data_IF_491516060340
#
_entry.id   IF_491516060340
#
_cell.length_a   1.000
_cell.length_b   1.000
_cell.length_c   1.000
_cell.angle_alpha   90.00
_cell.angle_beta   90.00
_cell.angle_gamma   90.00
#
_symmetry.space_group_name_H-M   'P 1'
#
loop_
_entity.id
_entity.type
_entity.pdbx_description
1 polymer ?
#
# COMPACT_ATOMS: atom_id res chain seq x y z
N UNK A 1 49.61 8.58 -9.12
CA UNK A 1 49.62 10.33 -8.84
C UNK A 1 48.03 10.97 -9.31
N UNK A 2 47.30 11.85 -8.98
CA UNK A 2 46.36 12.03 -9.67
C UNK A 2 47.30 13.44 -10.38
N UNK A 3 46.28 13.85 -11.50
CA UNK A 3 47.26 14.40 -12.68
C UNK A 3 46.47 16.00 -12.53
N UNK A 4 44.98 15.72 -12.85
CA UNK A 4 43.97 16.42 -13.10
C UNK A 4 42.54 16.00 -13.12
N UNK A 5 41.87 16.67 -13.26
CA UNK A 5 39.89 16.51 -13.47
C UNK A 5 39.75 17.78 -14.63
N UNK A 6 38.67 16.48 -15.44
CA UNK A 6 38.43 16.96 -16.66
C UNK A 6 36.73 16.85 -16.42
N UNK A 7 36.37 17.87 -16.60
CA UNK A 7 34.94 17.49 -16.49
C UNK A 7 33.88 18.23 -17.94
N UNK A 8 33.07 17.38 -18.73
CA UNK A 8 32.27 17.62 -19.38
C UNK A 8 30.67 16.81 -19.49
N UNK A 9 29.30 17.99 -19.58
CA UNK A 9 27.79 17.61 -19.64
C UNK A 9 27.64 17.42 -20.93
N UNK A 10 27.32 16.55 -21.75
CA UNK A 10 26.38 16.43 -22.79
C UNK A 10 25.23 15.53 -22.70
N UNK A 11 24.44 15.90 -23.49
CA UNK A 11 22.84 15.09 -23.55
C UNK A 11 22.32 14.54 -21.95
N UNK A 12 22.55 15.28 -21.04
CA UNK A 12 22.24 15.19 -19.38
C UNK A 12 22.90 14.31 -19.08
N UNK A 13 24.41 14.05 -19.31
CA UNK A 13 25.04 13.14 -19.01
C UNK A 13 26.62 14.11 -18.60
N UNK A 14 26.94 14.50 -16.86
CA UNK A 14 27.75 14.83 -16.45
C UNK A 14 28.95 14.02 -16.40
N UNK A 15 30.27 13.66 -17.26
CA UNK A 15 31.18 13.15 -17.13
C UNK A 15 32.22 14.09 -16.40
N UNK A 16 33.09 12.99 -15.35
CA UNK A 16 34.32 13.70 -14.81
C UNK A 16 35.22 12.47 -15.64
N UNK A 17 36.84 12.60 -15.71
CA UNK A 17 37.71 12.25 -16.10
C UNK A 17 38.90 12.80 -15.34
N UNK A 18 39.22 11.75 -13.94
CA UNK A 18 40.35 11.83 -13.50
C UNK A 18 41.66 11.39 -14.38
N UNK A 19 42.32 11.84 -15.10
CA UNK A 19 44.24 11.71 -15.31
C UNK A 19 45.13 11.30 -14.05
N UNK A 20 45.42 10.03 -14.33
CA UNK A 20 46.16 9.39 -13.19
C UNK A 20 47.88 8.89 -13.89
N UNK A 21 48.96 8.70 -13.02
CA UNK A 21 50.22 8.03 -13.74
C UNK A 21 50.05 6.95 -13.91
N UNK A 22 49.53 6.21 -13.36
CA UNK A 22 49.50 4.73 -13.45
C UNK A 22 47.68 4.14 -12.55
N UNK A 23 47.79 3.10 -12.62
CA UNK A 23 47.10 1.91 -12.10
C UNK A 23 46.94 2.59 -10.66
N UNK A 24 45.71 3.08 -10.17
CA UNK A 24 45.77 3.27 -9.10
C UNK A 24 44.17 2.66 -8.57
N UNK A 25 43.44 1.81 -8.89
CA UNK A 25 41.80 1.09 -8.51
C UNK A 25 42.16 0.24 -8.06
N UNK A 26 41.30 0.18 -7.08
CA UNK A 26 40.88 -0.96 -6.07
C UNK A 26 39.57 -1.32 -6.04
N UNK A 27 39.14 -1.91 -7.17
CA UNK A 27 37.35 -2.24 -6.54
C UNK A 27 37.27 -2.90 -5.31
N UNK A 28 36.28 -1.91 -4.29
CA UNK A 28 35.64 -2.75 -2.81
C UNK A 28 34.39 -3.27 -2.84
N UNK A 29 33.70 -2.73 -3.31
CA UNK A 29 32.32 -3.59 -4.17
C UNK A 29 31.19 -2.68 -4.88
N UNK A 30 30.06 -2.72 -5.40
CA UNK A 30 29.49 -2.17 -6.48
C UNK A 30 28.99 -1.12 -6.20
N UNK A 31 29.33 -0.42 -5.18
CA UNK A 31 29.26 1.13 -5.15
C UNK A 31 29.86 1.91 -4.23
N UNK A 32 31.03 1.54 -3.95
CA UNK A 32 32.56 2.05 -3.75
C UNK A 32 34.08 1.53 -4.50
N UNK A 33 34.57 2.71 -4.52
CA UNK A 33 35.98 2.03 -5.18
C UNK A 33 36.97 3.09 -4.13
N UNK A 34 37.81 2.38 -4.40
CA UNK A 34 39.34 3.19 -3.60
C UNK A 34 40.64 3.53 -4.74
N UNK A 35 40.71 4.16 -4.74
CA UNK A 35 41.95 5.45 -5.07
C UNK A 35 43.43 5.43 -4.42
N UNK A 36 44.50 4.57 -4.76
CA UNK A 36 45.57 4.65 -4.22
C UNK A 36 46.58 5.96 -4.69
N UNK A 37 46.50 6.84 -4.40
CA UNK A 37 47.37 8.32 -4.76
C UNK A 37 48.36 8.33 -3.81
N UNK A 38 49.12 8.98 -4.62
CA UNK A 38 50.26 10.21 -3.53
C UNK A 38 49.73 11.46 -3.13
N UNK A 39 48.66 12.07 -3.56
CA UNK A 39 48.22 13.05 -3.22
C UNK A 39 46.25 13.24 -3.28
N UNK A 40 45.84 12.29 -2.32
CA UNK A 40 44.36 11.94 -2.42
C UNK A 40 43.58 13.27 -1.61
N UNK A 41 44.01 14.17 -0.98
CA UNK A 41 43.36 15.47 -0.69
C UNK A 41 43.25 16.33 -2.11
N UNK A 42 43.92 16.39 -3.21
CA UNK A 42 44.09 17.00 -4.15
C UNK A 42 42.30 16.55 -4.90
N UNK A 43 42.73 15.08 -5.27
CA UNK A 43 41.83 14.75 -6.12
C UNK A 43 40.21 14.72 -5.12
N UNK A 44 40.00 14.05 -3.78
CA UNK A 44 39.12 14.40 -3.23
C UNK A 44 38.46 15.79 -2.76
N UNK A 45 39.03 17.31 -2.76
CA UNK A 45 38.80 18.13 -3.22
C UNK A 45 37.89 18.43 -4.62
N UNK A 46 38.81 18.29 -5.18
CA UNK A 46 37.96 18.11 -6.92
C UNK A 46 36.88 17.46 -7.02
N UNK A 47 37.08 16.61 -6.37
CA UNK A 47 35.48 15.46 -6.59
C UNK A 47 34.54 15.58 -5.77
N UNK A 48 34.38 16.33 -4.84
CA UNK A 48 33.44 17.36 -3.47
C UNK A 48 33.09 18.35 -4.12
N UNK A 49 33.66 19.21 -4.81
CA UNK A 49 32.90 20.35 -5.70
C UNK A 49 32.45 19.81 -6.85
N UNK A 50 32.26 18.14 -6.89
CA UNK A 50 31.49 18.14 -8.36
C UNK A 50 30.37 17.10 -7.84
N UNK A 51 30.12 17.17 -6.70
CA UNK A 51 29.38 16.18 -6.16
C UNK A 51 29.28 14.73 -5.46
N UNK A 52 30.52 14.30 -5.78
CA UNK A 52 31.04 12.98 -5.15
C UNK A 52 31.13 13.13 -3.65
N UNK A 53 30.66 12.11 -3.02
CA UNK A 53 30.92 11.58 -1.14
C UNK A 53 32.45 11.26 -1.34
N UNK A 54 33.82 11.69 -0.79
CA UNK A 54 34.49 10.87 -0.72
C UNK A 54 35.19 10.79 0.87
N UNK A 55 35.65 9.91 1.01
CA UNK A 55 36.81 9.63 2.32
C UNK A 55 37.90 9.54 2.22
N UNK A 56 38.58 10.03 2.99
CA UNK A 56 40.34 10.09 2.97
C UNK A 56 40.93 9.22 3.72
N UNK A 57 42.05 8.13 3.23
CA UNK A 57 42.64 7.47 4.13
C UNK A 57 44.30 7.25 3.95
N UNK A 58 45.18 6.63 4.38
CA UNK A 58 46.22 6.97 4.25
C UNK A 58 46.83 6.49 2.87
N UNK A 59 47.43 7.29 2.26
CA UNK A 59 47.74 7.21 0.59
C UNK A 59 45.97 6.43 -0.50
N UNK A 60 45.29 7.10 0.13
CA UNK A 60 44.19 6.44 -0.75
C UNK A 60 42.78 7.48 -0.40
N UNK A 61 42.20 7.30 -1.40
CA UNK A 61 40.84 8.18 -1.57
C UNK A 61 39.46 7.09 -1.90
N UNK A 62 38.86 7.29 -0.92
CA UNK A 62 37.53 6.02 -1.39
C UNK A 62 36.44 7.13 -1.78
N UNK A 63 35.89 6.34 -2.93
CA UNK A 63 34.67 7.33 -3.61
C UNK A 63 33.39 6.58 -3.24
N UNK A 64 32.65 7.20 -3.02
CA UNK A 64 30.84 6.49 -2.87
C UNK A 64 30.37 7.04 -4.41
N UNK A 65 29.89 5.64 -5.17
CA UNK A 65 29.59 5.93 -6.54
C UNK A 65 27.89 5.83 -7.05
N UNK A 66 26.98 6.34 -5.71
CA UNK A 66 25.63 6.06 -5.30
C UNK A 66 24.55 6.50 -6.62
N UNK A 67 25.44 7.75 -7.20
CA UNK A 67 24.85 7.90 -8.36
C UNK A 67 26.00 7.76 -10.04
N UNK A 68 27.06 7.38 -9.50
CA UNK A 68 28.02 7.33 -11.05
C UNK A 68 28.17 6.00 -11.16
N UNK A 69 28.96 5.81 -12.39
CA UNK A 69 29.37 4.88 -13.11
C UNK A 69 30.22 5.10 -13.29
N UNK A 70 31.03 3.86 -12.78
CA UNK A 70 32.54 4.38 -13.01
C UNK A 70 33.26 3.07 -14.71
N UNK A 71 34.36 3.84 -15.24
CA UNK A 71 34.87 3.25 -15.81
C UNK A 71 36.55 3.20 -15.75
N UNK A 72 37.22 2.98 -16.60
CA UNK A 72 38.62 3.01 -16.99
C UNK A 72 39.05 3.22 -18.27
N UNK A 73 39.94 3.45 -18.85
CA UNK A 73 40.74 3.58 -20.14
C UNK A 73 42.53 3.94 -19.96
N UNK A 74 42.51 3.28 -20.49
CA UNK A 74 43.74 2.25 -20.49
C UNK A 74 45.07 3.29 -21.27
N UNK A 75 46.22 3.47 -21.42
CA UNK A 75 46.82 4.13 -21.93
C UNK A 75 46.50 5.83 -22.38
N UNK A 76 46.85 6.57 -21.80
CA UNK A 76 46.95 6.86 -20.14
C UNK A 76 45.97 6.51 -19.58
N UNK A 77 46.78 6.49 -18.27
CA UNK A 77 45.37 5.40 -17.07
C UNK A 77 44.11 6.92 -16.77
N UNK A 78 42.67 6.57 -17.02
CA UNK A 78 42.01 7.48 -16.44
C UNK A 78 40.73 6.73 -15.69
N UNK A 79 40.20 7.03 -15.16
CA UNK A 79 39.22 7.40 -14.45
C UNK A 79 37.97 7.91 -14.95
N UNK A 80 36.95 7.55 -15.42
CA UNK A 80 35.70 7.81 -15.94
C UNK A 80 34.43 7.56 -14.98
N UNK A 81 34.46 8.64 -14.64
CA UNK A 81 32.66 8.56 -13.48
C UNK A 81 31.35 9.37 -14.72
N UNK A 82 30.69 8.76 -14.70
CA UNK A 82 29.25 9.11 -15.57
C UNK A 82 28.13 9.20 -14.05
N UNK A 83 27.67 10.09 -14.28
CA UNK A 83 26.14 10.40 -13.71
C UNK A 83 25.77 10.99 -14.83
N UNK A 84 24.60 10.51 -15.11
CA UNK A 84 23.13 10.67 -15.70
C UNK A 84 22.52 12.44 -14.58
N UNK A 85 23.09 13.45 -14.92
CA UNK A 85 22.16 14.90 -14.93
C UNK A 85 20.95 14.28 -14.28
N UNK A 86 20.17 13.96 -13.72
CA UNK A 86 18.53 14.04 -13.39
C UNK A 86 18.08 15.53 -13.45
N UNK A 87 19.35 16.41 -13.02
CA UNK A 87 18.48 17.80 -13.09
C UNK A 87 18.91 18.36 -14.46
N UNK A 88 19.92 17.50 -14.83
CA UNK A 88 20.10 18.33 -16.81
C UNK A 88 18.77 17.37 -17.64
N UNK A 89 18.53 16.38 -17.10
CA UNK A 89 17.23 16.24 -17.90
C UNK A 89 16.60 17.30 -16.84
N UNK A 90 16.10 18.56 -17.33
CA UNK A 90 14.62 19.24 -16.89
C UNK A 90 13.94 18.46 -17.35
N UNK A 91 13.06 18.02 -16.42
CA UNK A 91 12.39 17.68 -15.70
C UNK A 91 11.64 19.15 -16.93
N UNK A 92 11.13 19.10 -18.11
CA UNK A 92 9.83 19.97 -18.64
C UNK A 92 9.25 20.21 -17.51
N UNK A 93 9.63 20.89 -16.38
CA UNK A 93 8.54 21.21 -15.87
C UNK A 93 6.88 21.34 -16.66
N UNK A 94 6.73 20.29 -16.69
CA UNK A 94 5.24 20.30 -17.16
C UNK A 94 4.45 21.30 -15.98
N UNK A 95 4.08 22.33 -16.16
CA UNK A 95 3.75 23.45 -14.99
C UNK A 95 2.95 22.72 -14.12
N UNK A 96 3.42 22.86 -12.69
CA UNK A 96 3.19 22.32 -11.65
C UNK A 96 1.45 22.53 -11.90
N UNK A 97 0.76 21.70 -11.68
CA UNK A 97 -0.43 21.90 -11.84
C UNK A 97 -0.66 22.80 -10.61
N UNK A 98 -1.75 24.16 -10.39
CA UNK A 98 -1.56 24.66 -9.18
C UNK A 98 -1.65 23.92 -8.03
N UNK A 99 -0.88 24.08 -6.95
CA UNK A 99 -1.29 23.29 -5.74
C UNK A 99 -2.14 23.24 -5.07
N UNK A 100 -3.16 22.57 -5.22
CA UNK A 100 -4.75 22.14 -5.04
C UNK A 100 -5.21 22.65 -3.41
N UNK A 101 -3.54 23.26 -2.89
CA UNK A 101 -3.71 23.66 -1.22
C UNK A 101 -2.32 24.08 -1.24
N UNK A 102 -2.15 24.98 -0.28
CA UNK A 102 -0.82 25.44 0.34
C UNK A 102 -0.42 24.27 0.61
N UNK A 103 -0.83 23.77 1.34
CA UNK A 103 -0.13 22.35 1.88
C UNK A 103 -0.19 20.65 1.17
N UNK A 104 -0.77 20.99 -0.32
CA UNK A 104 -1.36 19.67 -0.93
C UNK A 104 -1.17 20.11 -2.34
N UNK A 105 0.25 19.17 -2.59
CA UNK A 105 0.91 19.31 -3.70
C UNK A 105 0.98 17.86 -4.43
N UNK A 106 0.85 17.79 -6.22
CA UNK A 106 0.51 16.98 -6.71
C UNK A 106 2.23 16.30 -7.27
N UNK A 107 3.07 15.56 -6.83
CA UNK A 107 4.41 15.57 -7.15
C UNK A 107 4.23 14.52 -8.39
N UNK A 108 5.19 14.45 -9.44
CA UNK A 108 5.52 13.18 -10.12
C UNK A 108 7.25 12.90 -10.39
N UNK A 109 7.69 12.06 -10.13
CA UNK A 109 9.14 11.58 -10.36
C UNK A 109 9.17 9.91 -10.97
N UNK A 110 10.25 10.18 -11.90
CA UNK A 110 10.90 8.99 -12.51
C UNK A 110 11.62 8.39 -11.81
N UNK A 111 11.61 7.33 -11.19
CA UNK A 111 12.59 6.45 -9.98
C UNK A 111 13.23 5.25 -11.49
N UNK A 112 14.46 5.49 -11.24
CA UNK A 112 15.29 4.54 -11.95
C UNK A 112 15.40 2.96 -11.23
N UNK A 113 14.73 1.69 -11.53
CA UNK A 113 15.29 0.76 -10.81
C UNK A 113 16.39 -0.58 -11.86
N UNK A 114 17.16 -0.64 -11.59
CA UNK A 114 18.42 -0.94 -12.51
C UNK A 114 18.03 -0.59 -13.85
N UNK A 115 17.85 -1.04 -15.21
CA UNK A 115 17.60 -0.89 -16.74
C UNK A 115 15.95 -0.34 -16.58
N UNK A 116 14.98 -0.58 -15.56
CA UNK A 116 13.59 0.17 -16.07
C UNK A 116 13.39 1.16 -14.85
N UNK A 117 12.50 2.49 -15.54
CA UNK A 117 12.01 3.28 -15.75
C UNK A 117 10.27 3.33 -15.32
N UNK A 118 10.04 3.62 -13.89
CA UNK A 118 8.87 3.47 -13.13
C UNK A 118 8.95 5.56 -13.16
N UNK A 119 7.21 5.84 -13.81
CA UNK A 119 6.75 7.23 -13.02
C UNK A 119 5.77 6.77 -11.92
N UNK A 120 6.28 7.77 -10.72
CA UNK A 120 5.45 7.65 -9.60
C UNK A 120 4.54 9.04 -9.22
N UNK A 121 3.57 8.91 -9.10
CA UNK A 121 2.50 10.07 -8.56
C UNK A 121 2.67 10.10 -7.47
N UNK A 122 2.70 11.00 -6.27
CA UNK A 122 2.11 10.77 -5.20
C UNK A 122 1.90 12.57 -4.76
N UNK A 123 0.65 12.51 -3.64
CA UNK A 123 0.61 13.47 -3.22
C UNK A 123 0.98 13.32 -1.62
N UNK A 124 1.74 14.14 -0.60
CA UNK A 124 1.80 13.87 0.53
C UNK A 124 1.22 15.27 1.83
N UNK A 125 0.80 15.21 2.82
CA UNK A 125 0.45 16.16 3.90
C UNK A 125 0.57 15.68 5.40
N UNK A 126 0.59 16.74 6.22
CA UNK A 126 0.50 16.53 7.87
C UNK A 126 -0.40 16.43 7.81
N UNK A 127 -1.39 15.61 8.54
CA UNK A 127 -2.70 15.35 9.07
C UNK A 127 -2.94 16.33 9.86
N UNK A 128 -1.75 16.44 10.94
CA UNK A 128 -2.05 17.18 12.22
C UNK A 128 -2.16 18.13 12.22
N UNK A 129 -1.14 19.45 11.08
CA UNK A 129 -1.34 20.73 10.84
C UNK A 129 -1.47 21.11 9.63
N UNK A 130 -2.13 20.23 8.44
CA UNK A 130 -2.38 20.97 7.56
C UNK A 130 -4.27 21.12 7.15
N UNK A 131 -5.01 20.97 8.32
CA UNK A 131 -6.13 20.94 8.53
C UNK A 131 -7.17 19.83 7.61
N UNK A 132 -5.98 19.01 6.98
CA UNK A 132 -6.31 17.92 6.26
C UNK A 132 -7.07 16.72 6.80
N UNK A 133 -7.79 15.56 6.43
CA UNK A 133 -7.95 14.61 6.39
C UNK A 133 -8.09 13.74 5.69
N UNK A 134 -6.96 12.47 6.12
CA UNK A 134 -7.36 11.06 5.34
C UNK A 134 -8.36 10.83 5.88
N UNK A 135 -9.58 9.97 4.63
CA UNK A 135 -10.71 9.60 5.07
C UNK A 135 -10.94 8.21 4.27
N UNK A 136 -11.97 7.44 4.43
CA UNK A 136 -12.07 6.11 3.44
C UNK A 136 -13.44 6.68 2.52
N UNK A 137 -13.48 6.96 1.39
CA UNK A 137 -14.68 6.97 0.37
C UNK A 137 -14.81 5.86 -0.27
N UNK A 138 -16.37 5.35 0.76
CA UNK A 138 -16.76 4.49 0.34
C UNK A 138 -18.39 4.91 -0.55
N UNK A 139 -19.15 3.99 -0.80
CA UNK A 139 -20.42 3.96 -1.57
C UNK A 139 -21.13 3.36 -0.04
N UNK A 140 -22.22 3.73 -0.15
CA UNK A 140 -23.19 3.18 0.46
C UNK A 140 -23.89 1.80 0.45
N UNK A 141 -23.79 1.52 -1.32
CA UNK A 141 -23.42 0.27 -1.64
C UNK A 141 -22.37 -0.02 -1.83
N UNK A 142 -22.08 -1.55 -0.84
CA UNK A 142 -20.59 -2.39 -1.49
C UNK A 142 -20.65 -3.25 -2.32
N UNK A 143 -21.68 -3.61 -3.27
CA UNK A 143 -22.08 -4.32 -4.03
C UNK A 143 -21.71 -3.36 -5.54
N UNK A 144 -21.23 -3.78 -6.65
CA UNK A 144 -20.96 -3.14 -7.58
C UNK A 144 -19.62 -2.02 -7.78
N UNK A 145 -19.60 -1.19 -9.36
CA UNK A 145 -18.30 -0.71 -9.04
C UNK A 145 -18.57 0.66 -9.14
N UNK A 146 -17.64 1.73 -8.82
CA UNK A 146 -18.26 2.72 -8.98
C UNK A 146 -16.35 3.68 -9.20
N UNK A 147 -16.70 4.96 -10.52
CA UNK A 147 -15.97 5.42 -10.79
C UNK A 147 -15.15 6.78 -9.41
N UNK A 148 -13.71 6.55 -9.42
CA UNK A 148 -13.11 7.41 -8.28
C UNK A 148 -12.91 8.55 -8.05
N UNK A 149 -13.41 9.06 -9.61
CA UNK A 149 -13.08 10.51 -9.91
C UNK A 149 -14.61 10.92 -9.69
N UNK A 150 -16.28 10.57 -9.51
CA UNK A 150 -17.19 10.59 -9.32
C UNK A 150 -17.33 10.63 -7.53
N UNK A 151 -16.62 9.36 -7.10
CA UNK A 151 -16.73 9.36 -5.43
C UNK A 151 -15.96 10.29 -4.85
N UNK A 152 -14.56 10.83 -5.47
CA UNK A 152 -13.92 12.23 -4.75
C UNK A 152 -14.82 13.07 -4.94
N UNK A 153 -15.50 13.54 -6.02
CA UNK A 153 -16.33 14.77 -6.58
C UNK A 153 -17.72 14.81 -5.35
N UNK A 154 -17.97 13.64 -5.19
CA UNK A 154 -19.20 13.51 -4.15
C UNK A 154 -19.05 13.91 -2.82
N UNK A 155 -17.58 13.65 -2.55
CA UNK A 155 -17.05 14.12 -1.11
C UNK A 155 -16.09 15.10 -1.15
N UNK A 156 -15.98 15.97 -2.08
CA UNK A 156 -15.31 16.98 -2.51
C UNK A 156 -13.65 16.81 -1.88
N UNK A 157 -13.13 15.51 -1.99
CA UNK A 157 -11.95 15.11 -1.56
C UNK A 157 -11.09 15.88 -2.49
N UNK A 158 -9.74 16.31 -1.70
CA UNK A 158 -8.97 16.92 -2.89
C UNK A 158 -8.32 16.68 -3.79
N UNK A 159 -7.78 15.43 -3.25
CA UNK A 159 -7.06 13.92 -3.80
C UNK A 159 -7.90 12.89 -3.66
N UNK A 160 -7.50 12.31 -4.58
CA UNK A 160 -7.89 10.22 -3.91
C UNK A 160 -7.38 9.47 -4.89
N UNK A 161 -7.57 8.26 -3.93
CA UNK A 161 -6.36 6.87 -4.46
C UNK A 161 -7.22 5.88 -4.64
N UNK A 162 -7.12 4.94 -5.13
CA UNK A 162 -7.76 3.56 -4.76
C UNK A 162 -7.40 2.97 -4.09
N UNK A 163 -8.14 1.91 -3.28
CA UNK A 163 -7.84 1.17 -2.15
C UNK A 163 -8.38 0.12 -2.11
N UNK A 164 -7.85 -0.87 -1.19
CA UNK A 164 -8.62 -2.53 -0.79
C UNK A 164 -8.90 -3.23 -2.11
N UNK A 165 -9.61 -4.07 -2.60
CA UNK A 165 -9.70 -5.15 -3.41
C UNK A 165 -10.62 -5.54 -3.74
N UNK A 166 -11.37 -5.92 -5.06
CA UNK A 166 -12.79 -6.37 -5.31
C UNK A 166 -12.32 -7.92 -6.37
N UNK A 167 -14.06 -8.51 -6.34
CA UNK A 167 -13.90 -9.60 -6.73
C UNK A 167 -14.35 -9.69 -8.26
N UNK A 168 -13.76 -9.49 -9.33
CA UNK A 168 -13.34 -9.28 -10.79
C UNK A 168 -14.83 -9.37 -11.85
N UNK A 169 -14.88 -10.58 -10.95
CA UNK A 169 -16.16 -11.27 -11.74
C UNK A 169 -17.66 -10.66 -11.22
N UNK A 170 -17.67 -10.70 -9.72
CA UNK A 170 -18.85 -10.36 -9.34
C UNK A 170 -18.55 -9.15 -9.01
N UNK A 171 -18.03 -7.84 -9.09
CA UNK A 171 -17.78 -6.70 -8.36
C UNK A 171 -18.13 -6.31 -6.75
N UNK A 172 -17.52 -7.44 -6.04
CA UNK A 172 -18.07 -7.67 -4.94
C UNK A 172 -16.91 -7.46 -3.65
N UNK A 173 -16.88 -6.75 -3.06
CA UNK A 173 -15.77 -6.14 -2.14
C UNK A 173 -14.93 -7.55 -0.98
N UNK A 174 -13.62 -7.14 -1.19
CA UNK A 174 -12.61 -8.34 -0.44
C UNK A 174 -11.85 -7.30 0.22
N UNK A 175 -11.77 -7.44 1.49
CA UNK A 175 -10.97 -7.17 2.61
C UNK A 175 -11.55 -6.09 3.16
N UNK A 176 -10.67 -5.72 4.33
CA UNK A 176 -11.51 -5.12 5.46
C UNK A 176 -11.90 -3.69 5.26
N UNK A 177 -12.93 -2.96 5.08
CA UNK A 177 -12.97 -1.27 5.57
C UNK A 177 -13.98 -0.69 6.58
N UNK A 178 -13.89 -0.12 7.46
CA UNK A 178 -14.47 0.32 8.70
C UNK A 178 -14.50 2.16 8.21
N UNK A 179 -15.21 2.62 8.44
CA UNK A 179 -15.41 3.93 8.66
C UNK A 179 -16.43 4.50 9.42
N UNK A 180 -16.23 5.79 10.57
CA UNK A 180 -16.63 5.95 11.43
C UNK A 180 -16.88 5.17 12.50
N UNK A 181 -16.21 3.92 12.34
CA UNK A 181 -16.27 2.97 13.41
C UNK A 181 -17.06 1.82 12.80
N UNK A 182 -17.87 2.15 12.13
CA UNK A 182 -18.66 1.08 11.40
C UNK A 182 -17.79 -0.10 10.48
N UNK A 183 -18.20 -1.25 10.52
CA UNK A 183 -17.60 -2.05 9.42
C UNK A 183 -18.38 -2.35 8.02
N UNK A 184 -18.11 -1.61 7.56
CA UNK A 184 -18.45 -1.79 5.74
C UNK A 184 -18.37 -2.77 4.98
N UNK A 185 -17.48 -3.77 5.65
CA UNK A 185 -16.79 -4.73 5.02
C UNK A 185 -15.39 -5.51 5.72
N UNK A 186 -15.65 -6.59 6.44
CA UNK A 186 -14.71 -7.77 7.13
C UNK A 186 -13.29 -7.91 6.83
N UNK A 187 -12.04 -7.74 7.13
CA UNK A 187 -11.00 -8.26 6.90
C UNK A 187 -10.94 -9.45 6.12
N UNK A 188 -9.89 -9.62 5.26
CA UNK A 188 -9.49 -11.23 4.88
C UNK A 188 -8.41 -11.72 4.62
N UNK A 189 -7.85 -13.04 5.17
CA UNK A 189 -6.19 -13.29 4.88
C UNK A 189 -5.05 -12.89 5.54
N UNK A 190 -5.61 -12.20 6.42
CA UNK A 190 -4.56 -11.72 7.41
C UNK A 190 -3.78 -10.42 6.64
N UNK A 191 -4.26 -9.90 5.95
CA UNK A 191 -3.72 -9.07 5.26
C UNK A 191 -3.04 -7.77 5.34
N UNK A 192 -2.28 -6.90 4.82
CA UNK A 192 -2.12 -5.68 5.04
C UNK A 192 -3.06 -4.54 5.33
N UNK A 193 -2.77 -3.56 6.29
CA UNK A 193 -3.80 -3.19 5.95
C UNK A 193 -3.86 -1.51 7.09
N UNK A 194 -3.97 -0.30 6.79
CA UNK A 194 -4.12 0.45 7.17
C UNK A 194 -4.84 1.18 8.60
N UNK A 195 -4.79 1.62 9.66
CA UNK A 195 -6.07 2.22 10.62
C UNK A 195 -5.61 3.17 11.16
N UNK A 196 -7.00 4.52 11.35
CA UNK A 196 -6.41 5.62 11.63
C UNK A 196 -7.26 6.32 12.34
N UNK A 197 -7.55 7.58 13.32
CA UNK A 197 -8.41 8.69 13.40
C UNK A 197 -8.34 9.86 12.47
N UNK A 198 -9.48 10.92 12.68
CA UNK A 198 -9.23 11.91 11.77
C UNK A 198 -7.96 12.81 12.56
N UNK A 199 -7.13 12.91 11.94
CA UNK A 199 -6.21 14.42 11.94
C UNK A 199 -4.56 13.74 12.69
N UNK A 200 -4.83 11.98 12.61
CA UNK A 200 -3.77 11.38 13.05
C UNK A 200 -2.90 10.93 11.55
N UNK A 201 -1.94 10.04 12.53
CA UNK A 201 -0.96 9.56 11.23
C UNK A 201 -1.74 7.96 11.36
N UNK A 202 -1.91 7.38 10.07
CA UNK A 202 -2.10 6.25 9.86
C UNK A 202 -1.17 5.06 10.47
N UNK A 203 -1.69 3.42 10.68
CA UNK A 203 -1.02 2.91 11.48
C UNK A 203 -1.11 2.09 10.69
N UNK A 204 0.32 1.20 10.62
CA UNK A 204 0.33 -0.07 9.53
C UNK A 204 0.62 -1.75 9.90
N UNK A 205 -0.35 -2.35 9.86
CA UNK A 205 -0.09 -4.17 10.45
C UNK A 205 -0.99 -4.92 9.91
N UNK A 206 -0.61 -5.79 9.70
CA UNK A 206 -1.67 -7.35 9.02
C UNK A 206 -2.79 -6.92 9.99
N UNK A 207 -4.47 -7.34 9.80
CA UNK A 207 -5.23 -6.98 10.53
C UNK A 207 -5.52 -8.41 10.34
N UNK A 208 -6.26 -8.93 11.03
CA UNK A 208 -7.74 -10.00 11.50
C UNK A 208 -8.95 -9.74 12.36
N UNK A 209 -9.84 -10.29 11.70
CA UNK A 209 -11.08 -10.07 12.57
C UNK A 209 -11.84 -11.18 12.91
N UNK A 210 -11.83 -11.75 13.92
CA UNK A 210 -12.62 -12.98 14.53
C UNK A 210 -14.17 -12.40 15.07
N UNK A 211 -14.79 -13.20 14.32
CA UNK A 211 -16.37 -12.88 15.04
C UNK A 211 -17.19 -14.10 14.92
N UNK A 212 -17.98 -14.37 16.31
CA UNK A 212 -18.68 -15.60 16.73
C UNK A 212 -19.67 -15.02 16.89
N UNK A 213 -20.64 -16.00 16.28
CA UNK A 213 -22.26 -15.78 16.79
C UNK A 213 -22.73 -16.93 17.81
N UNK A 214 -23.09 -16.68 18.92
CA UNK A 214 -23.89 -17.55 19.87
C UNK A 214 -25.18 -17.33 20.08
N UNK A 215 -25.94 -18.71 19.91
CA UNK A 215 -27.07 -18.98 19.73
C UNK A 215 -28.34 -18.91 21.08
N UNK A 216 -27.74 -18.14 22.66
CA UNK A 216 -28.41 -17.82 23.78
C UNK A 216 -28.48 -19.91 24.12
N UNK A 217 -28.33 -20.88 23.27
CA UNK A 217 -28.49 -22.39 23.91
C UNK A 217 -27.46 -22.93 23.85
N UNK A 218 -26.34 -22.14 23.90
CA UNK A 218 -24.65 -22.44 24.52
C UNK A 218 -24.49 -22.67 23.38
N UNK A 219 -24.61 -22.63 22.29
CA UNK A 219 -23.92 -23.03 20.84
C UNK A 219 -23.22 -22.28 20.20
N UNK A 220 -21.87 -21.89 19.93
CA UNK A 220 -21.29 -20.62 19.39
C UNK A 220 -20.52 -21.25 18.23
N UNK A 221 -20.26 -20.15 16.84
CA UNK A 221 -19.76 -20.75 15.43
C UNK A 221 -19.43 -19.52 15.12
N UNK A 222 -17.48 -19.46 14.76
CA UNK A 222 -17.24 -18.55 14.15
C UNK A 222 -18.08 -17.94 12.55
N UNK A 223 -18.03 -16.80 13.00
CA UNK A 223 -18.20 -16.27 11.27
C UNK A 223 -16.78 -15.91 10.59
N UNK A 224 -16.70 -16.46 9.26
CA UNK A 224 -15.75 -16.14 8.46
C UNK A 224 -15.91 -15.08 7.91
N UNK A 225 -16.87 -14.66 7.17
CA UNK A 225 -16.96 -13.14 6.59
C UNK A 225 -17.98 -12.45 6.98
N UNK A 226 -17.58 -11.09 6.80
CA UNK A 226 -18.49 -9.72 7.37
C UNK A 226 -18.37 -9.07 5.62
N UNK A 227 -20.15 -9.15 5.36
CA UNK A 227 -20.22 -8.02 4.45
C UNK A 227 -19.19 -8.17 2.75
N UNK A 228 -18.83 -9.13 2.79
CA UNK A 228 -17.69 -9.62 1.71
C UNK A 228 -17.91 -10.88 0.85
N UNK A 229 -17.06 -10.23 -0.25
CA UNK A 229 -17.87 -11.32 -1.62
C UNK A 229 -16.48 -12.52 -1.60
N UNK A 230 -15.74 -12.42 -0.26
CA UNK A 230 -15.11 -13.69 -0.17
C UNK A 230 -15.72 -14.77 0.27
N UNK A 231 -15.30 -16.01 -0.99
CA UNK A 231 -16.13 -17.15 -0.82
C UNK A 231 -15.54 -18.12 -0.22
N UNK A 232 -15.20 -18.64 1.16
CA UNK A 232 -15.16 -20.05 2.01
C UNK A 232 -15.89 -20.50 3.04
N UNK A 233 -15.98 -21.91 3.27
CA UNK A 233 -16.59 -22.79 3.90
C UNK A 233 -17.02 -21.84 5.27
N UNK A 234 -18.19 -22.17 5.58
CA UNK A 234 -18.46 -21.48 7.07
C UNK A 234 -19.57 -20.87 6.90
N UNK A 235 -19.42 -19.79 7.97
CA UNK A 235 -20.49 -18.94 7.95
C UNK A 235 -20.21 -17.72 7.71
N UNK A 236 -21.19 -16.62 7.26
CA UNK A 236 -20.89 -14.96 6.81
C UNK A 236 -22.18 -14.90 7.52
N UNK A 237 -22.11 -13.00 7.86
CA UNK A 237 -22.80 -11.69 8.14
C UNK A 237 -22.94 -11.13 6.85
N UNK A 238 -24.49 -10.52 6.54
CA UNK A 238 -24.26 -9.42 6.06
C UNK A 238 -25.49 -8.61 6.53
N UNK A 239 -25.16 -7.27 6.74
CA UNK A 239 -26.27 -6.00 6.42
C UNK A 239 -26.45 -5.17 5.97
N UNK A 240 -27.61 -4.41 6.10
CA UNK A 240 -27.66 -3.14 5.15
C UNK A 240 -26.41 -2.38 5.21
N UNK A 241 -25.38 -2.57 5.56
CA UNK A 241 -23.93 -1.72 5.24
C UNK A 241 -23.66 -2.30 3.63
N UNK A 242 -23.98 -3.72 3.65
CA UNK A 242 -23.39 -4.41 2.12
C UNK A 242 -24.39 -4.19 0.53
N UNK A 243 -25.70 -3.64 1.56
CA UNK A 243 -26.29 -3.16 0.06
C UNK A 243 -28.04 -3.26 0.72
N UNK A 244 -29.22 -2.86 -0.27
CA UNK A 244 -30.53 -3.22 0.12
C UNK A 244 -31.03 -4.53 0.05
N UNK A 245 -30.14 -5.40 -0.42
CA UNK A 245 -30.24 -6.68 -0.81
C UNK A 245 -28.89 -7.65 -0.98
N UNK A 246 -29.49 -8.77 -0.64
CA UNK A 246 -28.19 -9.57 -0.41
C UNK A 246 -28.99 -10.87 -1.71
N UNK A 247 -28.08 -11.76 -2.54
CA UNK A 247 -28.39 -12.44 -3.39
C UNK A 247 -27.22 -13.48 -2.42
N UNK A 248 -27.57 -15.04 -2.65
CA UNK A 248 -26.67 -15.94 -2.59
C UNK A 248 -25.24 -15.57 -3.81
N UNK A 249 -24.26 -16.13 -3.33
CA UNK A 249 -23.43 -16.20 -4.36
C UNK A 249 -22.75 -17.38 -4.30
N UNK A 250 -22.99 -18.36 -3.91
CA UNK A 250 -22.62 -20.00 -4.53
C UNK A 250 -24.01 -20.53 -4.72
N UNK A 251 -24.98 -20.00 -4.41
CA UNK A 251 -26.06 -20.68 -5.05
C UNK A 251 -26.89 -21.57 -3.98
N UNK A 252 -26.06 -22.40 -3.08
CA UNK A 252 -26.49 -23.60 -1.96
C UNK A 252 -26.59 -23.21 -0.62
N UNK A 253 -26.55 -21.86 -0.62
CA UNK A 253 -26.65 -21.08 0.62
C UNK A 253 -27.66 -21.56 1.87
N UNK A 254 -27.47 -21.80 3.09
CA UNK A 254 -28.91 -21.32 3.75
C UNK A 254 -28.76 -20.39 4.69
N UNK A 255 -29.71 -19.86 5.12
CA UNK A 255 -29.55 -18.39 5.94
C UNK A 255 -30.24 -18.79 6.90
N UNK A 256 -30.32 -17.57 8.34
CA UNK A 256 -30.82 -17.22 9.11
C UNK A 256 -31.10 -15.28 9.02
N UNK A 257 -32.03 -15.08 8.86
CA UNK A 257 -32.52 -13.82 9.21
C UNK A 257 -33.10 -13.17 10.46
N UNK A 258 -32.18 -12.47 11.27
CA UNK A 258 -31.65 -11.59 12.50
C UNK A 258 -32.52 -10.92 12.64
N UNK A 259 -33.29 -10.49 13.24
CA UNK A 259 -33.80 -9.15 13.68
C UNK A 259 -33.79 -8.03 15.12
N UNK A 260 -33.01 -7.37 14.93
CA UNK A 260 -32.73 -6.88 16.93
C UNK A 260 -31.55 -8.22 17.22
N UNK A 261 -31.63 -9.22 17.70
CA UNK A 261 -31.32 -10.22 18.70
C UNK A 261 -32.05 -11.58 18.47
N UNK A 262 -33.27 -11.14 17.92
CA UNK A 262 -34.18 -12.40 17.38
C UNK A 262 -33.74 -13.37 16.25
N UNK A 263 -33.87 -14.27 16.24
CA UNK A 263 -33.65 -15.14 14.38
C UNK A 263 -35.47 -15.26 14.14
N UNK A 264 -35.56 -14.62 13.37
CA UNK A 264 -36.99 -14.61 12.98
C UNK A 264 -37.71 -15.49 11.89
N UNK A 265 -36.44 -15.75 10.66
CA UNK A 265 -36.61 -16.82 9.97
C UNK A 265 -35.48 -17.88 9.50
N UNK A 266 -35.70 -18.67 9.27
CA UNK A 266 -35.09 -19.37 8.42
C UNK A 266 -34.90 -19.47 7.18
N UNK A 267 -34.23 -19.23 5.77
CA UNK A 267 -34.10 -19.13 4.46
C UNK A 267 -33.03 -20.24 3.91
N UNK A 268 -33.97 -20.82 2.85
CA UNK A 268 -33.63 -21.94 1.79
C UNK A 268 -32.86 -21.10 0.71
N UNK A 269 -31.88 -22.24 -0.34
CA UNK A 269 -30.91 -21.93 -1.19
C UNK A 269 -32.02 -20.79 -2.32
N UNK A 270 -33.03 -21.23 -2.50
CA UNK A 270 -33.98 -20.57 -3.57
C UNK A 270 -34.25 -18.97 -3.20
N UNK A 271 -34.71 -18.99 -1.80
CA UNK A 271 -35.07 -17.77 -1.36
C UNK A 271 -33.65 -16.81 -1.36
N UNK A 272 -32.60 -17.15 -1.37
CA UNK A 272 -31.45 -16.98 -1.11
C UNK A 272 -31.11 -16.45 -2.23
N UNK A 273 -31.22 -17.47 -3.54
CA UNK A 273 -30.77 -17.12 -4.80
C UNK A 273 -32.08 -15.63 -5.74
N UNK A 274 -33.14 -15.86 -5.29
CA UNK A 274 -34.41 -14.88 -5.16
C UNK A 274 -34.18 -13.45 -4.89
N UNK A 275 -33.01 -13.19 -4.37
CA UNK A 275 -32.50 -12.27 -3.23
C UNK A 275 -33.51 -11.59 -2.09
N UNK A 276 -33.26 -11.02 -0.90
CA UNK A 276 -33.42 -11.02 0.50
C UNK A 276 -33.37 -9.57 0.90
N UNK A 277 -34.17 -8.97 0.67
CA UNK A 277 -34.01 -7.46 1.48
C UNK A 277 -32.92 -7.38 2.87
N UNK A 278 -32.25 -6.61 2.80
CA UNK A 278 -31.29 -6.27 4.39
C UNK A 278 -31.74 -4.68 4.91
N UNK A 279 -32.72 -4.87 5.67
CA UNK A 279 -33.39 -2.90 6.74
C UNK A 279 -32.09 -3.03 7.44
N UNK A 280 -32.17 -1.64 8.16
CA UNK A 280 -31.52 -1.70 8.97
C UNK A 280 -31.86 -2.09 10.36
N UNK A 281 -30.87 -2.75 11.27
CA UNK A 281 -31.00 -3.62 12.35
C UNK A 281 -31.07 -4.67 11.89
N UNK A 282 -31.56 -5.14 10.70
CA UNK A 282 -31.43 -6.97 10.29
C UNK A 282 -30.29 -7.55 9.92
N UNK A 283 -29.38 -8.77 10.21
CA UNK A 283 -28.40 -8.88 10.19
C UNK A 283 -28.67 -10.45 9.50
N UNK A 284 -28.11 -11.09 8.54
CA UNK A 284 -28.25 -12.12 7.49
C UNK A 284 -27.21 -12.85 7.78
N UNK A 285 -27.62 -13.69 8.51
CA UNK A 285 -26.02 -14.96 8.52
C UNK A 285 -26.84 -16.28 7.64
N UNK A 286 -25.48 -16.60 6.58
CA UNK A 286 -25.35 -17.47 5.77
C UNK A 286 -24.74 -18.42 5.53
N UNK A 287 -25.01 -19.82 5.86
CA UNK A 287 -24.21 -20.73 5.82
C UNK A 287 -23.78 -21.42 4.27
N UNK A 288 -22.28 -21.72 4.12
CA UNK A 288 -21.94 -21.55 2.87
C UNK A 288 -20.92 -23.31 2.53
N UNK A 289 -20.63 -24.16 1.97
CA UNK A 289 -20.07 -24.93 1.80
C UNK A 289 -20.18 -26.24 2.55
N UNK A 290 -21.44 -26.62 2.77
CA UNK A 290 -22.15 -27.77 3.63
C UNK A 290 -21.76 -27.19 5.34
N UNK A 291 -21.20 -25.62 5.87
CA UNK A 291 -21.52 -25.83 6.85
C UNK A 291 -22.55 -26.01 7.60
N UNK A 292 -22.90 -26.06 8.75
CA UNK A 292 -24.24 -26.29 9.89
C UNK A 292 -24.49 -24.07 10.43
N UNK A 293 -25.13 -24.82 9.87
CA UNK A 293 -26.22 -23.20 10.36
C UNK A 293 -27.18 -23.93 11.93
N UNK A 294 -25.97 -23.47 13.53
CA UNK A 294 -26.79 -23.45 14.51
C UNK A 294 -27.88 -22.71 15.24
N UNK A 295 -28.52 -21.78 14.45
CA UNK A 295 -29.18 -20.86 14.15
C UNK A 295 -31.02 -21.52 14.20
N UNK A 296 -32.01 -21.26 15.27
CA UNK A 296 -33.14 -22.20 14.71
C UNK A 296 -34.18 -20.42 14.96
N UNK A 297 -35.30 -20.48 15.19
CA UNK A 297 -36.19 -19.68 14.91
C UNK A 297 -36.84 -19.34 16.27
N UNK A 298 -36.62 -18.02 16.66
CA UNK A 298 -36.78 -17.97 18.06
C UNK A 298 -35.74 -17.41 18.82
N UNK A 299 -34.26 -18.26 18.35
CA UNK A 299 -33.10 -17.59 18.94
C UNK A 299 -32.82 -16.48 19.51
N UNK A 300 -32.15 -16.55 20.79
CA UNK A 300 -31.58 -15.11 20.94
C UNK A 300 -30.31 -14.95 20.29
N UNK A 301 -29.65 -14.48 19.98
CA UNK A 301 -28.24 -14.23 19.09
C UNK A 301 -27.28 -12.89 19.71
N UNK A 302 -25.80 -13.09 19.76
CA UNK A 302 -25.03 -11.99 20.37
C UNK A 302 -23.55 -12.61 19.20
N UNK A 303 -23.70 -11.20 18.94
CA UNK A 303 -22.05 -11.42 18.37
C UNK A 303 -20.60 -10.38 18.56
N UNK A 304 -19.71 -11.50 18.96
CA UNK A 304 -18.59 -11.14 19.43
C UNK A 304 -17.64 -10.91 18.28
N UNK A 305 -17.21 -9.84 18.70
CA UNK A 305 -15.65 -9.64 17.98
C UNK A 305 -14.34 -9.16 18.45
N UNK A 306 -13.18 -9.74 17.67
CA UNK A 306 -11.70 -9.59 18.29
C UNK A 306 -11.45 -8.83 17.56
N UNK A 307 -10.26 -7.60 16.97
CA UNK A 307 -9.65 -7.07 16.14
C UNK A 307 -8.23 -7.71 16.53
N UNK A 308 -7.43 -8.09 15.42
CA UNK A 308 -5.90 -8.43 15.81
C UNK A 308 -5.41 -7.39 14.89
N UNK A 309 -4.49 -6.53 14.96
CA UNK A 309 -3.48 -6.22 16.32
C UNK A 309 -4.81 -5.40 17.15
N UNK A 310 -4.47 -5.23 18.69
CA UNK A 310 -5.81 -4.72 19.33
C UNK A 310 -5.43 -3.22 19.76
N UNK A 311 -4.36 -2.88 19.16
CA UNK A 311 -4.54 -0.86 19.06
C UNK A 311 -5.35 -0.62 17.55
N UNK A 312 -5.69 -1.26 16.80
CA UNK A 312 -6.46 -1.33 15.39
C UNK A 312 -7.87 -0.84 16.04
N UNK A 313 -8.25 -1.48 17.67
CA UNK A 313 -9.24 -1.94 18.25
C UNK A 313 -10.78 -0.55 17.52
N UNK A 314 -9.79 0.49 18.58
CA UNK A 314 -10.78 2.05 18.81
C UNK A 314 -10.31 2.65 17.81
N UNK A 315 -9.93 2.62 16.35
CA UNK A 315 -9.47 3.40 15.45
C UNK A 315 -10.79 2.95 14.46
N UNK A 316 -11.34 4.50 14.09
CA UNK A 316 -12.63 4.56 13.19
C UNK A 316 -12.53 4.40 11.82
N UNK A 317 -11.62 4.33 11.16
CA UNK A 317 -11.19 4.10 10.24
C UNK A 317 -9.68 3.11 9.46
N UNK A 318 -10.28 2.03 9.10
CA UNK A 318 -9.44 1.05 8.25
C UNK A 318 -9.81 0.63 6.82
N UNK A 319 -8.77 0.62 6.14
CA UNK A 319 -8.63 0.06 4.59
C UNK A 319 -7.69 -1.13 4.93
N UNK A 320 -8.43 -2.06 4.11
CA UNK A 320 -7.07 -3.50 4.11
C UNK A 320 -6.70 -3.45 2.63
N UNK A 321 -5.82 -3.79 2.19
CA UNK A 321 -4.81 -3.84 1.01
C UNK A 321 -3.67 -4.53 1.35
N UNK A 322 -2.59 -4.66 1.15
CA UNK A 322 -1.75 -5.40 1.54
C UNK A 322 -1.13 -5.63 -0.37
N UNK A 323 0.26 -6.68 -0.40
CA UNK A 323 0.97 -6.71 0.86
C UNK A 323 1.24 -5.62 1.84
N UNK A 324 1.75 -5.99 2.96
CA UNK A 324 2.10 -4.94 3.80
C UNK A 324 3.83 -5.28 3.40
N UNK A 325 4.48 -3.36 3.18
CA UNK A 325 5.68 -3.06 2.48
C UNK A 325 6.60 -3.36 3.70
N UNK A 326 6.53 -1.96 4.30
CA UNK A 326 7.68 -1.55 5.30
C UNK A 326 6.98 -1.60 6.70
N UNK A 327 7.48 -1.61 7.32
CA UNK A 327 7.43 -1.99 8.89
C UNK A 327 8.47 -0.74 9.49
N UNK A 328 8.33 0.65 10.43
CA UNK A 328 9.69 0.54 11.10
C UNK A 328 10.98 1.09 10.00
N UNK A 329 10.67 1.36 8.65
CA UNK A 329 11.76 1.31 7.77
C UNK A 329 12.28 0.46 7.75
N UNK A 330 11.60 -0.52 7.99
CA UNK A 330 12.43 -2.20 7.35
C UNK A 330 11.64 -2.43 6.46
N UNK A 331 12.00 -3.14 5.03
CA UNK A 331 11.02 -4.13 4.74
C UNK A 331 10.40 -5.49 5.02
N UNK A 332 9.32 -5.53 5.06
CA UNK A 332 8.70 -6.57 5.50
C UNK A 332 7.59 -7.48 4.69
N UNK A 333 7.77 -7.48 3.37
CA UNK A 333 7.16 -7.92 2.43
C UNK A 333 6.80 -9.40 2.28
N UNK A 334 5.91 -9.80 2.83
CA UNK A 334 5.20 -11.36 2.65
C UNK A 334 4.28 -11.71 1.71
N UNK A 335 4.39 -11.88 0.58
CA UNK A 335 3.34 -12.49 -0.27
C UNK A 335 2.14 -13.82 0.36
N UNK A 336 3.57 -14.48 0.66
CA UNK A 336 2.96 -15.81 1.35
C UNK A 336 2.06 -15.90 2.63
N UNK A 337 2.47 -14.72 3.23
CA UNK A 337 2.09 -14.97 4.76
C UNK A 337 0.25 -13.93 4.52
N UNK A 338 0.65 -13.47 3.72
CA UNK A 338 -0.59 -12.72 3.56
C UNK A 338 -1.51 -13.24 2.28
N UNK A 339 -1.48 -14.72 2.06
CA UNK A 339 -1.72 -15.44 1.08
C UNK A 339 -1.94 -14.76 -0.43
N UNK A 340 -1.20 -14.11 -0.77
CA UNK A 340 -0.84 -13.41 -2.47
C UNK A 340 -0.64 -14.81 -3.08
N UNK A 341 -1.13 -14.95 -4.02
CA UNK A 341 -1.06 -15.88 -5.51
C UNK A 341 0.35 -15.38 -5.75
N UNK A 342 1.20 -16.40 -6.39
CA UNK A 342 2.53 -16.46 -6.94
C UNK A 342 2.58 -15.48 -8.16
N UNK A 343 1.01 -16.25 -9.06
CA UNK A 343 1.05 -15.29 -10.61
C UNK A 343 1.03 -13.36 -9.85
N UNK A 344 0.12 -12.92 -8.61
CA UNK A 344 -0.02 -12.01 -8.33
C UNK A 344 1.43 -11.08 -7.59
N UNK A 345 2.39 -11.89 -7.34
CA UNK A 345 3.00 -11.13 -6.33
C UNK A 345 4.48 -10.75 -7.69
N UNK A 346 4.11 -11.74 -8.69
CA UNK A 346 5.41 -11.42 -10.01
C UNK A 346 4.99 -10.48 -10.86
N UNK A 347 3.41 -10.09 -10.65
CA UNK A 347 2.93 -9.08 -11.65
C UNK A 347 3.21 -7.70 -12.03
N UNK A 348 3.90 -8.00 -13.19
CA UNK A 348 4.15 -5.48 -13.59
C UNK A 348 2.74 -5.49 -13.95
N UNK A 349 2.24 -4.36 -12.74
CA UNK A 349 1.24 -3.69 -12.84
C UNK A 349 1.32 -2.68 -12.12
N UNK A 350 0.50 -1.19 -12.44
CA UNK A 350 0.17 0.13 -11.55
C UNK A 350 -0.24 -0.68 -10.19
N UNK A 351 0.22 0.22 -9.15
CA UNK A 351 0.26 -0.32 -7.81
C UNK A 351 -0.51 1.19 -7.26
N UNK A 352 -1.29 1.01 -6.22
CA UNK A 352 -1.67 2.18 -5.44
C UNK A 352 -0.97 1.73 -4.18
N UNK A 353 -0.43 2.86 -3.65
CA UNK A 353 0.35 2.57 -1.70
C UNK A 353 -0.19 3.93 -0.96
N UNK A 354 -0.20 3.61 0.44
CA UNK A 354 0.02 4.63 1.36
C UNK A 354 0.75 4.41 2.03
N UNK A 355 1.85 5.19 2.34
CA UNK A 355 2.72 5.29 3.33
C UNK A 355 2.63 6.34 4.39
N UNK A 356 3.93 6.38 5.75
CA UNK A 356 4.12 7.13 6.34
C UNK A 356 5.57 7.58 6.37
N UNK A 357 5.93 8.92 6.93
CA UNK A 357 7.64 8.77 7.39
C UNK A 357 7.26 8.85 8.61
N UNK A 358 6.22 9.34 9.30
CA UNK A 358 6.13 9.62 10.89
C UNK A 358 5.72 10.94 10.82
N UNK A 359 5.75 11.91 10.05
CA UNK A 359 5.02 12.98 9.97
C UNK A 359 4.40 13.37 8.88
N UNK A 360 4.06 12.74 7.49
CA UNK A 360 3.32 13.01 6.47
C UNK A 360 2.51 11.85 6.10
N UNK A 361 1.59 11.91 5.46
CA UNK A 361 1.20 10.39 5.19
C UNK A 361 1.30 10.66 3.42
N UNK A 362 1.27 9.81 2.69
CA UNK A 362 2.01 9.71 1.40
C UNK A 362 0.89 8.72 0.64
N UNK A 363 0.33 9.48 -0.67
CA UNK A 363 -0.63 8.84 -1.40
C UNK A 363 0.13 8.28 -2.75
N UNK A 364 0.73 7.64 -3.25
CA UNK A 364 1.20 6.99 -4.43
C UNK A 364 0.80 6.08 -5.45
N UNK A 365 0.92 6.57 -6.37
CA UNK A 365 0.64 5.72 -7.55
C UNK A 365 1.30 5.62 -8.86
#
# INVERSE_FOLDING_TARGET
RFLRLRESRRNGVQRLVLDLTGPALVPRNDDQLELRLDNPGAAATALRQRGLTTGLGSGSLLLSLDAWRSSTLGGPYRLVLERRDLDGLALKRRPLLPPISPDLALERRTVSLGRKRYRISFVRFNPTTSGMALVPLSRRNMVGLGSLVGLARSQSALAALNGGFFNRIQALPLGGLRDQGEWLSGPILDRGAIAWDRGELPQFSRVRLKEWISNGRGTSAEISALNSGWVKKGLAQYNSLWGPRYKAITGTERGALVMGTKVRTLLNPEQLKSGVGLQRGQTLIVSRGGADLPLQVGDDVSLERQITPSHFRGKPFLIQGGPLLLNRGQVVVDGRAERFSAPFMRQHAPRSVVASDGEQVWLLA
#
